data_IF_782717547294
#
_entry.id   IF_782717547294
#
_cell.length_a   1.000
_cell.length_b   1.000
_cell.length_c   1.000
_cell.angle_alpha   90.00
_cell.angle_beta   90.00
_cell.angle_gamma   90.00
#
_symmetry.space_group_name_H-M   'P 1'
#
loop_
_entity.id
_entity.type
_entity.pdbx_description
1 polymer ?
#
# COMPACT_ATOMS: atom_id res chain seq x y z
N UNK A 1 -11.38 -18.63 6.50
CA UNK A 1 -10.93 -17.47 5.77
C UNK A 1 -10.00 -16.75 6.26
N UNK A 2 -8.72 -15.97 5.96
CA UNK A 2 -7.75 -15.81 6.79
C UNK A 2 -7.44 -14.39 6.93
N UNK A 3 -7.00 -13.88 8.11
CA UNK A 3 -6.74 -11.99 8.04
C UNK A 3 -6.30 -11.51 7.01
N UNK A 4 -5.79 -11.94 5.60
CA UNK A 4 -5.13 -11.74 4.59
C UNK A 4 -6.45 -11.78 3.27
N UNK A 5 -7.40 -12.23 3.78
CA UNK A 5 -9.08 -12.27 2.95
C UNK A 5 -9.62 -11.42 3.44
N UNK A 6 -9.97 -11.19 4.72
CA UNK A 6 -10.30 -10.21 5.24
C UNK A 6 -10.22 -8.91 4.67
N UNK A 7 -8.84 -8.86 4.56
CA UNK A 7 -8.50 -6.74 4.77
C UNK A 7 -8.49 -6.83 3.25
N UNK A 8 -8.59 -8.17 2.16
CA UNK A 8 -8.62 -7.91 0.63
C UNK A 8 -10.19 -7.64 0.18
N UNK A 9 -11.33 -8.24 1.44
CA UNK A 9 -12.60 -7.99 1.03
C UNK A 9 -13.13 -6.42 1.54
N UNK A 10 -12.56 -6.36 2.57
CA UNK A 10 -12.74 -4.79 3.22
C UNK A 10 -12.19 -4.07 1.79
N UNK A 11 -10.79 -3.72 1.54
CA UNK A 11 -10.39 -3.02 0.60
C UNK A 11 -11.54 -3.11 -0.56
N UNK A 12 -11.66 -4.32 -1.11
CA UNK A 12 -12.76 -4.26 -2.41
C UNK A 12 -14.13 -3.99 -2.27
N UNK A 13 -14.40 -3.22 -1.05
CA UNK A 13 -15.58 -2.71 -0.54
C UNK A 13 -15.66 -1.21 -0.26
N UNK A 14 -14.65 -0.89 -0.84
CA UNK A 14 -14.13 0.80 -0.41
C UNK A 14 -14.54 1.84 -1.87
N UNK A 15 -15.68 2.53 -1.73
CA UNK A 15 -16.28 3.17 -2.63
C UNK A 15 -16.31 4.99 -2.75
N UNK A 16 -15.98 5.71 -3.78
CA UNK A 16 -16.08 7.06 -3.69
C UNK A 16 -15.43 7.90 -2.94
N UNK A 17 -15.46 8.79 -1.98
CA UNK A 17 -14.40 9.36 -1.27
C UNK A 17 -13.68 8.65 0.06
N UNK A 18 -14.29 7.19 0.64
CA UNK A 18 -13.81 6.52 1.25
C UNK A 18 -12.55 5.45 0.61
N UNK A 19 -12.39 5.34 -0.91
CA UNK A 19 -11.57 5.07 -1.73
C UNK A 19 -10.10 6.20 -1.79
N UNK A 20 -11.24 7.40 -2.26
CA UNK A 20 -9.99 8.28 -2.05
C UNK A 20 -9.18 8.52 -0.93
N UNK A 21 -9.69 9.02 0.73
CA UNK A 21 -9.37 8.93 1.67
C UNK A 21 -8.40 8.08 1.99
N UNK A 22 -8.66 6.61 1.51
CA UNK A 22 -7.83 4.97 1.68
C UNK A 22 -6.62 5.40 0.76
N UNK A 23 -6.63 5.71 -0.23
CA UNK A 23 -5.18 6.45 -1.20
C UNK A 23 -4.68 7.48 -0.41
N UNK A 24 -5.08 8.37 -0.11
CA UNK A 24 -4.61 9.28 0.44
C UNK A 24 -3.55 8.84 1.32
N UNK A 25 -4.44 8.15 2.70
CA UNK A 25 -3.66 7.39 3.78
C UNK A 25 -2.62 6.87 3.02
N UNK A 26 -2.95 5.54 2.55
CA UNK A 26 -1.75 4.36 2.10
C UNK A 26 -0.40 5.21 1.54
N UNK A 27 -0.66 6.48 1.00
CA UNK A 27 0.63 7.00 0.35
C UNK A 27 1.49 7.75 1.14
N UNK A 28 0.45 8.26 2.76
CA UNK A 28 1.54 8.74 3.63
C UNK A 28 2.13 7.48 4.41
N UNK A 29 1.37 6.55 4.79
CA UNK A 29 1.86 5.87 5.20
C UNK A 29 3.05 4.62 4.56
N UNK A 30 3.26 4.77 3.07
CA UNK A 30 3.80 4.01 2.51
C UNK A 30 5.39 5.30 2.59
N UNK A 31 4.95 6.34 2.43
CA UNK A 31 6.44 7.65 3.18
C UNK A 31 7.00 6.90 4.42
N UNK A 32 6.05 6.33 5.37
CA UNK A 32 6.90 6.28 6.64
C UNK A 32 7.53 4.84 6.29
N UNK A 33 7.19 3.73 5.49
CA UNK A 33 7.37 2.34 5.34
C UNK A 33 8.55 2.89 4.35
N UNK A 34 8.91 3.89 3.86
CA UNK A 34 10.06 4.12 3.01
C UNK A 34 11.14 4.43 3.89
N UNK A 35 10.58 5.91 4.73
CA UNK A 35 11.59 6.09 5.83
C UNK A 35 12.22 4.90 6.54
N UNK A 36 11.10 4.28 6.97
CA UNK A 36 11.30 2.52 7.63
C UNK A 36 12.71 1.80 7.02
N UNK A 37 12.75 1.49 5.95
CA UNK A 37 13.46 1.08 4.84
C UNK A 37 15.11 1.55 4.93
N UNK A 38 15.05 2.99 4.55
CA UNK A 38 15.90 3.54 4.30
C UNK A 38 16.65 3.69 5.77
N UNK A 39 15.82 3.48 6.83
CA UNK A 39 16.89 3.95 8.10
C UNK A 39 17.17 2.40 8.65
N UNK A 40 17.09 1.60 8.18
CA UNK A 40 17.09 -0.48 8.72
C UNK A 40 18.88 -0.45 7.94
N UNK A 41 19.84 -0.04 9.20
CA UNK A 41 20.96 -0.35 9.42
C UNK A 41 21.28 -2.54 9.30
N UNK A 42 20.15 -2.91 9.24
CA UNK A 42 20.15 -4.39 9.09
C UNK A 42 20.41 -4.80 7.83
N UNK A 43 19.62 -4.06 6.76
CA UNK A 43 19.60 -4.51 5.36
C UNK A 43 20.92 -4.13 4.91
N UNK A 44 21.16 -5.03 3.72
CA UNK A 44 22.44 -4.97 2.67
C UNK A 44 21.74 -3.30 1.32
N UNK A 45 22.84 -2.58 1.53
CA UNK A 45 22.53 -1.62 0.42
C UNK A 45 21.66 -2.16 -1.04
N UNK A 46 21.80 -3.22 -1.45
CA UNK A 46 21.47 -3.37 -2.53
C UNK A 46 19.72 -3.95 -2.67
N UNK A 47 19.22 -4.76 -1.20
CA UNK A 47 18.54 -5.03 -0.86
C UNK A 47 17.42 -3.51 -0.50
N UNK A 48 17.87 -2.91 0.02
CA UNK A 48 17.23 -1.08 0.34
C UNK A 48 17.03 -0.75 -1.10
N UNK A 49 17.97 -0.51 -1.99
CA UNK A 49 17.56 0.48 -2.90
C UNK A 49 16.42 -0.18 -3.78
N UNK A 50 16.45 -2.07 -3.97
CA UNK A 50 15.78 -2.66 -4.48
C UNK A 50 14.22 -2.18 -4.15
N UNK A 51 13.86 -2.44 -2.73
CA UNK A 51 12.55 -2.49 -1.89
C UNK A 51 12.48 -0.94 -2.24
N UNK A 52 12.96 0.14 -1.69
CA UNK A 52 12.25 1.42 -2.36
C UNK A 52 11.93 2.35 -4.09
N UNK A 53 13.01 1.21 -4.57
CA UNK A 53 12.40 1.27 -6.54
C UNK A 53 10.68 0.84 -6.10
N UNK A 54 10.62 -0.23 -5.54
CA UNK A 54 9.32 -0.98 -5.63
C UNK A 54 8.04 0.06 -5.06
N UNK A 55 8.69 0.16 -3.77
CA UNK A 55 7.73 0.99 -3.13
C UNK A 55 7.50 2.62 -3.92
N UNK A 56 8.42 3.13 -4.51
CA UNK A 56 8.38 4.11 -5.14
C UNK A 56 7.18 3.96 -6.05
N UNK A 57 6.73 3.14 -6.73
CA UNK A 57 6.28 2.52 -7.62
C UNK A 57 4.92 1.82 -7.19
N UNK A 58 4.91 1.45 -6.09
CA UNK A 58 3.56 1.18 -5.65
C UNK A 58 3.05 2.77 -4.88
N UNK A 59 3.34 3.44 -4.47
CA UNK A 59 3.16 4.84 -4.51
C UNK A 59 2.65 6.00 -5.73
N UNK A 60 3.26 5.36 -6.64
CA UNK A 60 2.53 6.19 -8.22
C UNK A 60 1.45 5.41 -8.31
N UNK A 61 1.16 4.18 -8.37
CA UNK A 61 -0.23 3.10 -8.52
C UNK A 61 -1.17 3.57 -7.24
N UNK A 62 -0.65 3.67 -6.22
CA UNK A 62 -1.91 4.62 -5.09
C UNK A 62 -2.04 6.21 -6.03
N UNK A 63 -1.41 7.17 -6.17
CA UNK A 63 -1.70 8.48 -6.73
C UNK A 63 -2.43 7.17 -8.16
N UNK A 64 -2.41 7.08 -8.89
CA UNK A 64 -3.45 6.86 -10.04
C UNK A 64 -4.70 6.42 -9.74
N UNK A 65 -4.68 5.68 -8.82
CA UNK A 65 -5.76 5.20 -7.94
C UNK A 65 -6.28 6.23 -7.18
N UNK A 66 -6.01 7.15 -6.91
CA UNK A 66 -6.99 8.13 -6.16
C UNK A 66 -7.37 9.27 -7.13
N UNK A 67 -6.48 9.52 -8.11
CA UNK A 67 -6.97 10.29 -9.32
C UNK A 67 -8.49 9.47 -10.69
N UNK A 68 -8.33 8.18 -10.43
CA UNK A 68 -9.68 7.88 -10.76
C UNK A 68 -11.09 7.63 -10.21
N UNK A 69 -12.13 7.82 -10.73
CA UNK A 69 -13.46 7.83 -10.10
C UNK A 69 -13.83 6.84 -10.51
N UNK A 70 -13.55 6.24 -10.89
CA UNK A 70 -14.25 4.35 -11.73
C UNK A 70 -13.94 3.69 -9.97
N UNK A 71 -15.28 2.29 -9.87
CA UNK A 71 -14.69 1.42 -8.79
C UNK A 71 -13.96 0.32 -8.88
N UNK A 72 -13.31 0.32 -9.49
CA UNK A 72 -12.46 -0.61 -9.85
C UNK A 72 -10.81 0.01 -9.59
N UNK A 73 -10.72 1.12 -9.25
CA UNK A 73 -9.39 1.66 -9.09
C UNK A 73 -8.70 0.87 -7.80
N UNK A 74 -9.71 0.82 -6.89
CA UNK A 74 -8.57 0.09 -5.68
C UNK A 74 -8.87 -1.53 -6.21
N UNK A 75 -9.11 -2.61 -7.05
CA UNK A 75 -9.02 -4.01 -6.94
C UNK A 75 -7.96 -3.83 -8.19
N UNK A 76 -7.96 -2.86 -9.54
CA UNK A 76 -6.09 -2.86 -9.70
C UNK A 76 -5.43 -2.21 -9.03
N UNK A 77 -5.29 -1.90 -7.95
CA UNK A 77 -4.34 -1.24 -7.39
C UNK A 77 -3.48 -2.27 -6.59
N UNK A 78 -4.86 -3.23 -6.30
CA UNK A 78 -4.32 -4.21 -5.29
C UNK A 78 -3.55 -4.91 -6.01
N UNK A 79 -4.00 -5.60 -7.00
CA UNK A 79 -3.20 -6.63 -8.20
C UNK A 79 -1.75 -5.93 -8.31
N UNK A 80 -1.58 -4.59 -8.74
CA UNK A 80 -0.42 -3.95 -8.92
C UNK A 80 0.93 -3.95 -7.64
N UNK A 81 0.37 -4.09 -6.56
CA UNK A 81 0.90 -3.91 -4.93
C UNK A 81 1.16 -5.08 -4.99
N UNK A 82 0.76 -6.46 -5.19
CA UNK A 82 0.78 -7.72 -4.76
C UNK A 82 2.02 -8.08 -6.01
N UNK A 83 2.05 -7.66 -7.49
CA UNK A 83 3.00 -7.88 -8.46
C UNK A 83 4.53 -7.50 -7.60
N UNK A 84 4.17 -6.09 -7.03
CA UNK A 84 5.92 -5.31 -6.81
C UNK A 84 6.23 -5.58 -5.58
N UNK A 85 5.47 -6.29 -4.69
CA UNK A 85 5.84 -6.96 -3.10
C UNK A 85 6.50 -8.14 -3.89
N UNK A 86 6.10 -8.87 -4.78
CA UNK A 86 6.69 -10.30 -5.21
C UNK A 86 8.40 -10.17 -5.85
N UNK A 87 8.69 -8.90 -6.16
CA UNK A 87 9.57 -8.08 -6.37
C UNK A 87 10.77 -7.83 -5.62
N UNK A 88 10.48 -8.00 -4.33
CA UNK A 88 11.67 -7.43 -3.12
C UNK A 88 10.94 -8.17 -1.89
N UNK A 89 11.30 -8.57 -1.22
CA UNK A 89 11.50 -10.06 0.19
C UNK A 89 10.93 -9.35 1.44
N UNK A 90 11.36 -8.08 1.83
CA UNK A 90 11.75 -6.93 2.88
C UNK A 90 10.14 -6.06 2.57
N UNK A 91 9.49 -5.79 1.02
CA UNK A 91 9.07 -5.22 0.41
C UNK A 91 7.16 -5.10 1.37
N UNK A 92 6.91 -6.21 1.98
CA UNK A 92 6.03 -7.35 1.59
C UNK A 92 5.35 -7.15 3.54
N UNK A 93 6.26 -7.26 4.46
CA UNK A 93 5.85 -6.76 5.72
C UNK A 93 5.58 -5.31 5.76
N UNK A 94 6.25 -4.57 5.37
CA UNK A 94 6.19 -2.91 5.32
C UNK A 94 4.99 -2.70 4.71
N UNK A 95 4.38 -3.12 3.78
CA UNK A 95 3.52 -2.39 2.88
C UNK A 95 2.62 -3.33 3.23
N UNK A 96 2.22 -4.06 4.05
CA UNK A 96 1.34 -4.74 4.85
C UNK A 96 0.57 -3.75 5.60
N UNK A 97 1.91 -3.11 6.76
CA UNK A 97 1.51 -2.66 7.62
C UNK A 97 0.70 -1.46 7.32
N UNK A 98 1.36 -0.78 6.28
CA UNK A 98 0.84 0.34 5.36
C UNK A 98 -0.49 0.35 5.13
N UNK A 99 -1.10 -0.59 4.37
CA UNK A 99 -2.31 -1.28 4.21
C UNK A 99 -3.21 -1.07 5.26
N UNK A 100 -2.94 -2.21 6.65
CA UNK A 100 -3.41 -2.07 7.86
C UNK A 100 -4.00 -0.97 8.34
N UNK A 101 -2.70 -0.19 8.07
CA UNK A 101 -3.10 1.28 9.21
C UNK A 101 -3.98 2.53 8.18
N UNK A 102 -3.71 2.57 6.85
CA UNK A 102 -4.69 3.20 5.95
C UNK A 102 -6.10 2.63 6.34
N UNK A 103 -6.15 1.55 6.28
CA UNK A 103 -7.90 0.69 6.21
C UNK A 103 -8.30 0.87 7.85
N UNK A 104 -7.58 0.85 8.51
CA UNK A 104 -7.90 1.41 10.14
C UNK A 104 -8.27 2.94 10.06
N UNK A 105 -7.49 3.97 9.62
CA UNK A 105 -7.89 5.13 9.66
C UNK A 105 -9.22 5.52 8.60
N UNK A 106 -9.85 5.10 7.47
CA UNK A 106 -10.77 5.27 6.75
C UNK A 106 -12.00 4.24 7.21
N UNK A 107 -11.76 3.08 7.96
CA UNK A 107 -12.89 2.47 9.01
C UNK A 107 -13.94 3.26 10.04
N UNK A 108 -12.52 4.50 11.45
CA UNK A 108 -12.89 5.43 11.76
C UNK A 108 -13.65 6.55 11.65
N UNK A 109 -13.48 6.89 9.96
CA UNK A 109 -13.46 8.21 9.19
C UNK A 109 -15.63 8.46 9.56
N UNK A 110 -15.74 9.74 9.97
CA UNK A 110 -17.41 9.77 10.95
C UNK A 110 -17.52 10.33 9.13
#
# INVERSE_FOLDING_TARGET
MTANDRMRDQLRNLRGQKAKDFCIRLWFELTLAGRDIWSDHGLDRDAQLNALKWLNEIQHRVWGAHARDDDEAISGLLACIVSHCEQSPILGGHVRIALDSALNSVAHSK
#
